data_IF_597460405413
#
_entry.id   IF_597460405413
#
_cell.length_a   1.000
_cell.length_b   1.000
_cell.length_c   1.000
_cell.angle_alpha   90.00
_cell.angle_beta   90.00
_cell.angle_gamma   90.00
#
_symmetry.space_group_name_H-M   'P 1'
#
loop_
_entity.id
_entity.type
_entity.pdbx_description
1 polymer ?
#
# COMPACT_ATOMS: atom_id res chain seq x y z
N UNK A 1 14.37 -20.11 -2.04
CA UNK A 1 14.36 -18.13 -1.06
C UNK A 1 14.66 -17.53 -1.82
N UNK A 2 14.14 -16.18 -1.13
CA UNK A 2 14.55 -14.82 -1.91
C UNK A 2 15.68 -14.49 -1.58
N UNK A 3 16.95 -14.23 -2.08
CA UNK A 3 17.82 -13.56 -1.57
C UNK A 3 17.83 -12.19 -1.10
N UNK A 4 17.66 -11.61 0.19
CA UNK A 4 17.57 -10.04 0.50
C UNK A 4 18.69 -9.59 0.78
N UNK A 5 18.78 -8.47 0.27
CA UNK A 5 20.46 -7.04 1.07
C UNK A 5 19.33 -6.53 1.68
N UNK A 6 20.12 -5.51 2.40
CA UNK A 6 19.58 -4.66 3.59
C UNK A 6 20.03 -3.01 2.65
N UNK A 7 18.49 -2.72 2.13
CA UNK A 7 18.45 -1.60 1.42
C UNK A 7 19.37 -0.42 1.38
N UNK A 8 20.40 0.02 2.87
CA UNK A 8 21.53 1.01 3.12
C UNK A 8 22.81 0.49 3.33
N UNK A 9 23.03 -0.76 3.06
CA UNK A 9 24.17 -1.40 2.50
C UNK A 9 24.43 -1.44 0.97
N UNK A 10 25.15 0.03 0.69
CA UNK A 10 25.02 0.02 -0.56
C UNK A 10 26.30 -0.88 -1.54
N UNK A 11 27.50 -1.51 -0.83
CA UNK A 11 28.18 -2.39 -1.27
C UNK A 11 27.42 -3.55 -1.71
N UNK A 12 26.45 -4.11 -0.89
CA UNK A 12 25.77 -5.20 -1.07
C UNK A 12 24.56 -5.00 -2.50
N UNK A 13 24.16 -4.12 -2.39
CA UNK A 13 23.23 -3.31 -3.28
C UNK A 13 24.13 -2.94 -4.78
N UNK A 14 25.19 -2.74 -5.06
CA UNK A 14 25.72 -2.62 -5.82
C UNK A 14 26.45 -3.76 -6.81
N UNK A 15 26.58 -4.77 -5.65
CA UNK A 15 26.70 -6.11 -6.19
C UNK A 15 25.44 -6.94 -6.57
N UNK A 16 24.44 -6.89 -5.95
CA UNK A 16 23.39 -7.50 -6.72
C UNK A 16 22.84 -7.23 -8.02
N UNK A 17 22.80 -5.30 -8.08
CA UNK A 17 22.95 -4.91 -9.16
C UNK A 17 23.58 -5.29 -10.58
N UNK A 18 24.43 -5.66 -9.93
CA UNK A 18 26.30 -5.86 -10.86
C UNK A 18 25.45 -7.14 -11.47
N UNK A 19 25.40 -8.07 -10.96
CA UNK A 19 24.86 -9.46 -10.59
C UNK A 19 23.29 -10.20 -11.50
N UNK A 20 23.02 -8.85 -11.50
CA UNK A 20 21.21 -9.20 -12.34
C UNK A 20 21.38 -8.89 -13.69
N UNK A 21 20.28 -9.56 -14.18
CA UNK A 21 19.50 -9.29 -15.91
C UNK A 21 19.13 -8.32 -16.04
N UNK A 22 18.07 -8.00 -14.75
CA UNK A 22 17.18 -6.90 -14.82
C UNK A 22 17.01 -6.12 -13.57
N UNK A 23 16.87 -4.85 -13.66
CA UNK A 23 16.55 -4.06 -12.37
C UNK A 23 15.03 -3.76 -12.20
N UNK A 24 13.82 -4.36 -11.42
CA UNK A 24 12.81 -3.81 -11.58
C UNK A 24 12.41 -2.60 -10.08
N UNK A 25 12.18 -1.50 -10.34
CA UNK A 25 11.98 -0.69 -9.64
C UNK A 25 10.44 -0.92 -9.23
N UNK A 26 9.95 -1.68 -8.46
CA UNK A 26 8.43 -1.67 -8.44
C UNK A 26 7.41 -1.55 -6.79
N UNK A 27 6.50 -1.92 -6.83
CA UNK A 27 5.65 -1.83 -5.63
C UNK A 27 5.52 -0.25 -5.10
N UNK A 28 3.90 0.47 -5.09
CA UNK A 28 3.94 1.56 -4.24
C UNK A 28 4.02 2.45 -4.95
N UNK A 29 3.84 4.17 -4.37
CA UNK A 29 4.45 5.19 -5.25
C UNK A 29 5.57 5.46 -4.41
N UNK A 30 6.95 5.34 -5.49
CA UNK A 30 8.27 5.64 -5.32
C UNK A 30 8.56 6.80 -5.70
N UNK A 31 8.26 6.79 -6.88
CA UNK A 31 8.94 8.53 -7.76
C UNK A 31 7.45 9.61 -7.00
N UNK A 32 7.94 10.09 -6.22
CA UNK A 32 7.39 10.93 -4.83
C UNK A 32 7.97 12.21 -4.25
N UNK A 33 8.20 13.05 -4.02
CA UNK A 33 8.55 13.59 -2.86
C UNK A 33 7.42 14.26 -1.45
N UNK A 34 6.42 14.14 -1.60
CA UNK A 34 5.17 14.73 -0.97
C UNK A 34 5.93 13.94 0.66
N UNK A 35 6.36 12.85 0.63
CA UNK A 35 6.45 12.28 2.01
C UNK A 35 8.08 12.63 1.98
N UNK A 36 9.29 12.47 1.36
CA UNK A 36 11.00 12.64 1.02
C UNK A 36 11.54 12.85 0.27
N UNK A 37 12.13 13.84 0.08
CA UNK A 37 13.11 14.21 -1.23
C UNK A 37 14.12 13.13 -1.24
N UNK A 38 14.94 12.44 0.20
CA UNK A 38 15.57 11.84 0.20
C UNK A 38 15.43 10.55 0.03
N UNK A 39 13.78 10.19 0.13
CA UNK A 39 13.33 8.41 -0.50
C UNK A 39 13.62 8.89 -2.11
N UNK A 40 12.98 9.63 -3.00
CA UNK A 40 13.05 9.70 -4.35
C UNK A 40 15.00 9.99 -4.67
N UNK A 41 15.18 10.99 -4.06
CA UNK A 41 16.85 10.60 -4.96
C UNK A 41 17.27 9.44 -4.73
N UNK A 42 17.15 8.73 -3.44
CA UNK A 42 16.97 6.88 -3.53
C UNK A 42 17.02 6.12 -4.45
N UNK A 43 15.45 6.39 -4.98
CA UNK A 43 15.62 5.52 -6.18
C UNK A 43 15.58 5.74 -7.29
N UNK A 44 16.17 6.95 -7.83
CA UNK A 44 16.34 7.94 -8.99
C UNK A 44 18.28 7.46 -9.15
N UNK A 45 18.43 6.86 -7.86
CA UNK A 45 20.24 6.84 -7.39
C UNK A 45 20.27 5.44 -7.92
N UNK A 46 19.61 4.43 -7.67
CA UNK A 46 19.58 3.03 -7.86
C UNK A 46 19.24 2.96 -9.65
N UNK A 47 18.47 3.91 -9.94
CA UNK A 47 18.25 3.53 -11.62
C UNK A 47 19.64 3.60 -12.31
N UNK A 48 19.94 4.94 -12.03
CA UNK A 48 21.40 5.95 -12.78
C UNK A 48 22.30 4.35 -12.40
N UNK A 49 22.58 3.58 -11.33
CA UNK A 49 23.24 2.37 -10.99
C UNK A 49 23.41 1.38 -11.71
N UNK A 50 22.17 0.87 -12.12
CA UNK A 50 21.56 0.28 -12.88
C UNK A 50 21.77 0.19 -14.56
N UNK A 51 21.28 1.51 -14.58
CA UNK A 51 21.73 2.01 -16.17
C UNK A 51 23.62 2.34 -15.99
N UNK A 52 24.24 2.63 -15.45
CA UNK A 52 25.95 2.75 -15.66
C UNK A 52 25.97 1.20 -15.59
N UNK A 53 25.67 0.24 -15.06
CA UNK A 53 26.08 -0.97 -15.35
C UNK A 53 24.99 -1.47 -16.79
N UNK A 54 24.86 -0.90 -17.37
CA UNK A 54 24.03 -1.11 -18.66
C UNK A 54 22.96 -2.69 -18.33
N UNK A 55 22.53 -1.89 -17.27
CA UNK A 55 21.27 -3.38 -16.96
C UNK A 55 19.75 -2.90 -17.81
N UNK A 56 18.85 -3.24 -17.72
CA UNK A 56 17.44 -3.15 -18.31
C UNK A 56 16.68 -2.64 -17.09
N UNK A 57 16.11 -1.57 -16.99
CA UNK A 57 15.25 -0.99 -15.80
C UNK A 57 14.20 -1.16 -16.14
N UNK A 58 12.99 -1.51 -15.46
CA UNK A 58 11.77 -1.50 -15.29
C UNK A 58 11.16 -0.82 -14.29
N UNK A 59 10.15 0.11 -14.18
CA UNK A 59 9.12 0.12 -13.23
C UNK A 59 8.12 -0.55 -13.45
N UNK A 60 7.77 -1.06 -12.18
CA UNK A 60 7.09 -2.24 -11.96
C UNK A 60 5.55 -1.68 -11.46
N UNK A 61 4.57 -1.94 -11.86
CA UNK A 61 3.21 -1.19 -11.24
C UNK A 61 3.21 -0.18 -10.49
N UNK A 62 3.88 0.58 -11.05
CA UNK A 62 4.32 2.12 -9.80
C UNK A 62 2.84 3.07 -10.42
N UNK A 63 3.13 3.34 -8.87
CA UNK A 63 1.92 4.95 -8.74
C UNK A 63 2.88 5.88 -8.66
N UNK A 64 2.56 7.18 -9.83
CA UNK A 64 3.76 8.57 -9.35
C UNK A 64 2.62 9.31 -8.56
N UNK A 65 3.45 9.65 -7.88
CA UNK A 65 2.99 10.89 -6.56
C UNK A 65 3.58 12.30 -6.94
N UNK A 66 2.97 13.15 -6.19
CA UNK A 66 3.23 14.83 -6.59
C UNK A 66 5.17 14.84 -6.71
N UNK A 67 5.61 15.16 -7.66
CA UNK A 67 7.08 15.57 -7.63
C UNK A 67 7.08 17.31 -7.65
N UNK A 68 7.32 17.41 -6.77
CA UNK A 68 7.16 19.36 -6.26
C UNK A 68 9.07 19.92 -6.78
N UNK A 69 9.00 20.73 -7.26
CA UNK A 69 10.14 21.65 -7.36
C UNK A 69 10.98 21.47 -8.33
N UNK A 70 11.26 22.27 -9.16
CA UNK A 70 11.62 21.74 -10.51
C UNK A 70 12.93 21.66 -10.46
N UNK A 71 13.99 21.22 -9.40
CA UNK A 71 15.02 20.18 -9.70
C UNK A 71 14.67 19.02 -9.49
N UNK A 72 13.51 18.34 -9.23
CA UNK A 72 13.13 17.44 -8.65
C UNK A 72 12.74 16.82 -10.01
N UNK A 73 11.57 17.85 -10.61
CA UNK A 73 11.19 17.20 -11.65
C UNK A 73 12.03 17.11 -12.72
N UNK A 74 13.33 18.02 -12.78
CA UNK A 74 14.30 17.67 -14.11
C UNK A 74 15.19 16.53 -13.85
N UNK A 75 15.50 16.13 -12.39
CA UNK A 75 16.00 15.10 -12.07
C UNK A 75 15.18 13.71 -12.27
N UNK A 76 14.19 13.57 -12.05
CA UNK A 76 13.01 12.72 -12.47
C UNK A 76 12.83 12.46 -13.89
N UNK A 77 12.80 13.62 -14.58
CA UNK A 77 13.07 13.60 -15.97
C UNK A 77 14.08 12.72 -16.76
N UNK A 78 15.48 13.55 -16.61
CA UNK A 78 16.47 13.19 -16.85
C UNK A 78 16.41 11.57 -16.70
N UNK A 79 16.43 10.78 -15.41
CA UNK A 79 16.67 9.39 -15.05
C UNK A 79 16.22 8.71 -15.14
N UNK A 80 14.60 9.07 -15.27
CA UNK A 80 13.33 7.97 -15.71
C UNK A 80 13.22 7.76 -17.37
N UNK A 81 13.27 9.44 -18.46
CA UNK A 81 13.93 8.44 -19.03
C UNK A 81 14.97 7.88 -19.09
N UNK A 82 15.55 7.45 -18.86
CA UNK A 82 16.55 6.41 -19.58
C UNK A 82 16.31 4.47 -19.22
N UNK A 83 15.00 4.77 -18.23
CA UNK A 83 14.22 3.34 -18.34
C UNK A 83 14.08 2.97 -19.32
N UNK A 84 13.87 1.68 -19.43
CA UNK A 84 13.26 0.84 -20.82
C UNK A 84 11.82 0.46 -20.80
N UNK A 85 10.69 -0.04 -19.76
CA UNK A 85 9.80 0.06 -19.27
C UNK A 85 9.15 0.45 -18.13
N UNK A 86 8.10 1.20 -18.71
CA UNK A 86 7.55 1.63 -17.11
C UNK A 86 5.85 1.11 -17.29
N UNK A 87 5.35 -0.19 -16.45
CA UNK A 87 3.90 0.30 -16.25
C UNK A 87 3.05 1.24 -15.05
N UNK A 88 2.13 0.87 -15.26
CA UNK A 88 1.70 2.29 -14.23
C UNK A 88 -0.06 1.19 -13.39
N UNK A 89 0.26 1.56 -12.26
CA UNK A 89 -1.47 1.00 -11.62
C UNK A 89 -2.25 1.97 -12.01
N UNK A 90 -2.28 2.95 -12.60
CA UNK A 90 -3.71 4.04 -12.89
C UNK A 90 -2.78 4.97 -13.74
N UNK A 91 -4.22 5.54 -14.76
CA UNK A 91 -4.00 6.63 -15.19
C UNK A 91 -3.34 8.44 -15.26
N UNK A 92 -3.56 8.62 -13.79
CA UNK A 92 -3.13 9.74 -13.41
C UNK A 92 -1.67 9.68 -13.27
N UNK A 93 -1.08 8.63 -12.78
CA UNK A 93 0.07 8.58 -13.15
C UNK A 93 0.64 8.59 -14.52
N UNK A 94 0.38 8.24 -15.38
CA UNK A 94 0.84 9.00 -16.85
C UNK A 94 0.55 10.29 -17.04
N UNK A 95 -0.19 11.06 -16.83
CA UNK A 95 -0.53 12.11 -17.01
C UNK A 95 0.84 12.79 -16.11
N UNK A 96 0.81 12.78 -15.16
CA UNK A 96 2.08 12.78 -14.03
C UNK A 96 3.39 12.86 -14.45
N UNK A 97 3.85 11.77 -15.33
CA UNK A 97 4.93 11.49 -16.16
C UNK A 97 5.31 12.54 -17.47
N UNK A 98 3.68 12.32 -18.24
CA UNK A 98 4.22 13.23 -19.39
C UNK A 98 4.28 14.74 -18.96
N UNK A 99 3.73 15.41 -17.41
CA UNK A 99 3.77 16.53 -17.49
C UNK A 99 5.26 16.86 -16.85
N UNK A 100 5.75 16.18 -16.21
CA UNK A 100 7.60 15.77 -15.98
C UNK A 100 8.04 15.77 -17.33
N UNK A 101 7.72 15.60 -18.37
CA UNK A 101 8.54 15.35 -19.63
C UNK A 101 8.71 13.99 -20.10
N UNK A 102 8.22 12.57 -19.23
CA UNK A 102 8.61 11.90 -19.36
C UNK A 102 8.01 11.20 -20.22
N UNK A 103 9.27 10.92 -21.66
CA UNK A 103 8.24 10.56 -22.81
C UNK A 103 9.21 9.53 -23.78
N UNK A 104 10.29 9.36 -23.46
CA UNK A 104 11.24 8.07 -23.85
C UNK A 104 10.88 6.67 -23.92
N UNK A 105 10.85 5.96 -22.42
CA UNK A 105 10.67 4.56 -22.08
C UNK A 105 8.83 4.34 -22.80
N UNK A 106 8.82 3.01 -23.11
CA UNK A 106 7.23 2.40 -23.35
C UNK A 106 6.63 2.50 -22.27
N UNK A 107 5.99 3.38 -22.15
CA UNK A 107 4.50 3.47 -21.16
C UNK A 107 3.40 2.47 -21.19
N UNK A 108 2.94 1.89 -20.44
CA UNK A 108 1.94 1.11 -20.45
C UNK A 108 1.23 1.11 -18.62
N UNK A 109 -0.16 1.81 -19.24
CA UNK A 109 -1.57 1.82 -18.25
C UNK A 109 -1.76 0.19 -18.16
N UNK A 110 -1.28 -0.51 -16.20
CA UNK A 110 -2.23 -1.79 -16.31
C UNK A 110 -2.77 -1.80 -14.84
N UNK A 111 -2.84 -2.69 -14.27
CA UNK A 111 -3.45 -2.71 -12.85
C UNK A 111 -2.88 -2.80 -11.73
N UNK A 112 -2.76 -2.99 -10.28
CA UNK A 112 -2.18 -2.84 -9.21
C UNK A 112 -2.09 -4.49 -9.41
N UNK A 113 -0.72 -4.82 -9.03
CA UNK A 113 -0.21 -6.75 -9.06
C UNK A 113 -1.10 -7.13 -7.77
N UNK A 114 -1.56 -6.33 -6.96
CA UNK A 114 -2.44 -6.69 -5.53
C UNK A 114 -3.92 -7.39 -6.46
N UNK A 115 -4.29 -7.26 -7.22
CA UNK A 115 -5.45 -7.86 -7.90
C UNK A 115 -5.35 -9.44 -8.28
N UNK A 116 -4.19 -9.52 -8.64
CA UNK A 116 -4.05 -10.99 -8.59
C UNK A 116 -3.08 -12.00 -7.75
N UNK A 117 -3.50 -11.41 -6.76
CA UNK A 117 -2.80 -11.92 -5.35
C UNK A 117 -3.91 -13.23 -4.87
N UNK A 118 -3.28 -14.61 -5.03
CA UNK A 118 -4.37 -15.66 -4.65
C UNK A 118 -4.93 -15.05 -2.83
N UNK A 119 -5.89 -15.90 -3.03
CA UNK A 119 -6.51 -16.12 -1.54
C UNK A 119 -6.74 -17.17 -0.93
N UNK A 120 -6.42 -17.24 0.46
CA UNK A 120 -6.58 -18.72 1.37
C UNK A 120 -7.92 -19.07 0.68
N UNK A 121 -8.35 -20.19 1.17
CA UNK A 121 -10.21 -20.67 0.97
C UNK A 121 -10.47 -20.02 2.49
N UNK A 122 -12.13 -19.67 2.06
CA UNK A 122 -12.68 -19.17 2.88
C UNK A 122 -13.12 -19.55 4.19
N UNK A 123 -13.18 -21.29 4.02
CA UNK A 123 -12.76 -21.92 5.87
C UNK A 123 -11.68 -21.69 6.63
N UNK A 124 -10.33 -21.54 5.91
CA UNK A 124 -9.33 -20.94 6.30
C UNK A 124 -9.72 -19.57 7.04
N UNK A 125 -10.32 -18.57 6.40
CA UNK A 125 -10.22 -17.65 6.56
C UNK A 125 -10.96 -17.02 7.47
N UNK A 126 -12.47 -17.91 7.66
CA UNK A 126 -13.44 -17.88 9.26
C UNK A 126 -12.30 -19.02 10.28
N UNK A 127 -12.06 -19.54 10.28
CA UNK A 127 -10.91 -20.12 10.90
C UNK A 127 -10.10 -19.04 11.87
N UNK A 128 -9.72 -18.21 11.25
CA UNK A 128 -8.55 -16.82 11.75
C UNK A 128 -9.11 -16.60 12.17
N UNK A 129 -10.71 -16.18 11.77
CA UNK A 129 -11.51 -15.03 12.54
C UNK A 129 -12.02 -15.45 14.37
N UNK A 130 -12.28 -17.02 14.40
CA UNK A 130 -12.34 -17.71 14.97
C UNK A 130 -11.22 -17.73 16.14
N UNK A 131 -10.27 -17.50 15.94
CA UNK A 131 -9.11 -17.84 16.48
C UNK A 131 -8.46 -16.49 17.25
N UNK A 132 -9.21 -15.26 17.07
CA UNK A 132 -9.15 -13.74 17.23
C UNK A 132 -10.82 -13.45 17.90
N UNK A 133 -11.96 -14.71 17.93
CA UNK A 133 -13.04 -14.80 18.96
C UNK A 133 -13.70 -13.70 18.52
N UNK A 134 -13.80 -13.68 17.19
CA UNK A 134 -14.50 -12.38 16.49
C UNK A 134 -15.80 -13.16 16.57
N UNK A 135 -17.04 -12.75 16.00
CA UNK A 135 -18.37 -13.52 15.74
C UNK A 135 -19.16 -13.23 14.88
N UNK A 136 -19.33 -14.39 14.37
CA UNK A 136 -19.81 -14.35 13.05
C UNK A 136 -21.61 -13.62 12.78
N UNK A 137 -22.01 -12.76 12.60
CA UNK A 137 -23.17 -12.27 12.73
C UNK A 137 -23.15 -11.94 11.50
N UNK A 138 -24.78 -11.23 11.04
CA UNK A 138 -25.53 -11.45 9.35
C UNK A 138 -24.96 -10.28 8.85
N UNK A 139 -24.08 -8.88 9.49
CA UNK A 139 -23.50 -8.16 8.77
C UNK A 139 -22.03 -7.80 9.68
N UNK A 140 -21.51 -7.64 8.83
CA UNK A 140 -20.07 -7.59 9.41
C UNK A 140 -19.21 -6.61 9.07
N UNK A 141 -18.56 -5.35 8.91
CA UNK A 141 -17.79 -4.52 8.76
C UNK A 141 -16.41 -4.41 9.00
N UNK A 142 -15.48 -4.61 8.02
CA UNK A 142 -14.33 -4.43 8.36
C UNK A 142 -13.63 -2.81 8.30
N UNK A 143 -12.79 -2.08 9.24
CA UNK A 143 -12.30 -0.62 9.26
C UNK A 143 -11.10 -1.07 9.12
N UNK A 144 -10.09 -0.23 8.39
CA UNK A 144 -8.80 -0.44 8.27
C UNK A 144 -8.23 1.19 8.44
N UNK A 145 -7.87 1.59 9.51
CA UNK A 145 -7.31 2.56 9.81
C UNK A 145 -5.74 3.81 9.42
N UNK A 146 -5.65 4.44 9.41
CA UNK A 146 -4.42 4.45 9.22
C UNK A 146 -3.91 5.54 9.50
N UNK A 147 -2.48 5.88 10.33
CA UNK A 147 -2.45 7.20 10.95
C UNK A 147 -2.40 8.59 9.74
N UNK A 148 -2.73 9.54 9.80
CA UNK A 148 -3.30 10.54 9.30
C UNK A 148 -2.65 11.89 9.50
N UNK A 149 -2.05 12.21 10.92
CA UNK A 149 -2.14 13.03 12.28
C UNK A 149 -2.23 14.80 11.40
N UNK A 150 -1.11 14.85 9.96
CA UNK A 150 -1.23 16.21 9.89
C UNK A 150 -2.06 16.58 8.83
N UNK A 151 -2.88 15.81 7.98
CA UNK A 151 -3.35 16.48 7.02
C UNK A 151 -5.31 16.56 7.70
N UNK A 152 -5.78 16.16 8.47
CA UNK A 152 -6.53 15.69 9.18
C UNK A 152 -7.18 16.22 10.07
N UNK A 153 -6.85 17.16 11.00
CA UNK A 153 -7.05 17.79 12.23
C UNK A 153 -6.64 17.16 13.08
N UNK A 154 -5.52 16.10 13.24
CA UNK A 154 -5.16 15.81 14.21
C UNK A 154 -6.18 14.36 15.25
N UNK A 155 -6.55 14.69 15.92
CA UNK A 155 -7.43 13.37 16.76
C UNK A 155 -9.04 13.46 16.03
N UNK A 156 -9.39 15.15 15.74
CA UNK A 156 -10.66 14.61 15.23
C UNK A 156 -11.45 13.70 13.92
N UNK A 157 -10.13 12.87 13.05
CA UNK A 157 -11.00 12.22 12.59
C UNK A 157 -11.40 10.60 12.89
N UNK A 158 -10.58 10.07 14.14
CA UNK A 158 -10.18 9.34 14.67
C UNK A 158 -11.51 8.96 15.76
N UNK A 159 -12.03 10.55 16.12
CA UNK A 159 -13.47 11.02 16.89
C UNK A 159 -14.87 10.40 15.72
N UNK A 160 -14.45 10.91 14.89
CA UNK A 160 -15.49 10.88 13.69
C UNK A 160 -15.67 9.18 13.50
N UNK A 161 -14.70 8.45 12.88
CA UNK A 161 -14.68 7.11 13.10
C UNK A 161 -15.28 6.09 13.86
N UNK A 162 -14.39 6.50 15.07
CA UNK A 162 -15.76 5.97 16.11
C UNK A 162 -16.87 6.64 16.12
N UNK A 163 -17.37 7.68 15.77
CA UNK A 163 -18.81 7.70 15.91
C UNK A 163 -19.36 6.60 14.92
N UNK A 164 -19.00 6.47 13.76
CA UNK A 164 -19.50 6.10 12.59
C UNK A 164 -19.39 4.33 12.90
N UNK A 165 -18.65 3.81 13.77
CA UNK A 165 -18.29 2.50 14.22
C UNK A 165 -19.40 2.29 15.04
N UNK A 166 -19.48 3.09 16.21
CA UNK A 166 -20.90 3.00 16.89
C UNK A 166 -22.48 3.47 16.31
N UNK A 167 -22.83 3.84 15.46
CA UNK A 167 -24.02 3.75 15.01
C UNK A 167 -24.40 2.33 14.23
N UNK A 168 -23.21 2.20 13.09
CA UNK A 168 -23.29 1.27 12.65
C UNK A 168 -23.55 -0.25 13.64
N UNK A 169 -22.81 -0.05 15.20
CA UNK A 169 -22.91 -1.53 15.57
C UNK A 169 -24.78 -0.87 16.47
N UNK A 170 -25.15 -0.03 16.51
CA UNK A 170 -26.31 0.33 17.18
C UNK A 170 -27.27 0.12 16.18
N UNK A 171 -27.01 -0.46 14.59
CA UNK A 171 -27.77 -0.52 13.54
C UNK A 171 -27.89 -2.14 13.48
N UNK A 172 -26.96 -2.78 14.64
CA UNK A 172 -27.20 -4.39 15.18
C UNK A 172 -25.90 -5.01 13.85
N UNK A 173 -24.98 -4.04 13.38
CA UNK A 173 -23.71 -4.87 12.63
C UNK A 173 -22.23 -4.84 13.78
N UNK A 174 -21.97 -5.75 13.20
CA UNK A 174 -20.65 -6.37 13.78
C UNK A 174 -19.31 -5.46 13.33
N UNK A 175 -18.19 -4.48 13.86
CA UNK A 175 -17.88 -3.63 13.53
C UNK A 175 -16.10 -4.38 13.87
N UNK A 176 -15.12 -4.68 13.19
CA UNK A 176 -14.25 -5.39 13.08
C UNK A 176 -12.90 -4.64 12.67
N UNK A 177 -11.85 -3.88 13.47
CA UNK A 177 -10.42 -3.57 13.08
C UNK A 177 -9.54 -4.11 12.56
N UNK A 178 -9.17 -3.89 11.39
CA UNK A 178 -8.45 -4.84 10.72
C UNK A 178 -6.70 -3.82 10.20
N UNK A 179 -5.72 -4.18 11.26
CA UNK A 179 -4.60 -3.26 11.34
C UNK A 179 -3.98 -3.87 10.21
N UNK A 180 -3.18 -3.19 9.49
CA UNK A 180 -2.18 -3.96 7.90
C UNK A 180 -1.03 -3.75 8.21
N UNK A 181 -0.66 -2.24 9.07
CA UNK A 181 0.95 -1.83 9.56
C UNK A 181 1.11 -2.50 11.11
N UNK A 182 1.69 -3.41 11.13
CA UNK A 182 2.24 -3.42 13.04
C UNK A 182 3.29 -2.55 13.26
N UNK A 183 3.32 -2.14 14.30
CA UNK A 183 2.50 -1.98 15.71
C UNK A 183 1.24 -0.57 15.57
N UNK A 184 1.35 0.42 14.19
CA UNK A 184 1.28 1.57 14.14
C UNK A 184 -0.48 1.55 14.08
N UNK A 185 -1.16 0.86 13.37
CA UNK A 185 -2.32 0.41 12.80
C UNK A 185 -3.02 -0.12 14.34
N UNK A 186 -2.58 -0.96 14.43
CA UNK A 186 -3.12 -1.70 16.05
C UNK A 186 -3.20 -0.64 16.93
N UNK A 187 -2.49 0.01 17.59
CA UNK A 187 -2.27 0.97 18.48
C UNK A 187 -3.41 2.36 17.86
N UNK A 188 -3.42 2.09 16.63
CA UNK A 188 -4.58 3.61 15.88
C UNK A 188 -5.72 2.84 16.16
N UNK A 189 -6.33 2.03 15.85
CA UNK A 189 -7.01 1.38 15.98
C UNK A 189 -8.07 0.94 17.34
N UNK A 190 -6.75 0.55 18.76
CA UNK A 190 -7.25 0.65 19.97
C UNK A 190 -7.73 2.60 20.57
N UNK A 191 -7.04 3.54 19.71
CA UNK A 191 -6.63 4.99 19.87
C UNK A 191 -8.73 4.85 19.42
N UNK A 192 -8.95 4.60 18.70
CA UNK A 192 -10.56 4.73 17.89
C UNK A 192 -11.40 4.46 18.35
N UNK A 193 -11.21 2.71 18.85
CA UNK A 193 -11.97 1.88 20.08
C UNK A 193 -12.10 2.91 21.55
N UNK A 194 -11.24 3.45 22.08
CA UNK A 194 -11.03 4.70 22.50
C UNK A 194 -11.98 5.25 23.02
N UNK A 195 -12.34 5.74 21.63
CA UNK A 195 -13.07 7.28 21.81
C UNK A 195 -14.76 6.38 21.31
N UNK A 196 -14.65 4.82 21.70
CA UNK A 196 -16.18 4.27 20.87
C UNK A 196 -16.97 4.64 22.72
N UNK A 197 -18.62 4.11 22.46
CA UNK A 197 -19.17 3.76 23.26
C UNK A 197 -19.56 2.39 23.22
N UNK A 198 -19.80 1.89 21.90
CA UNK A 198 -20.00 0.35 21.74
C UNK A 198 -18.84 -0.47 21.60
N UNK A 199 -19.17 -1.84 22.19
CA UNK A 199 -18.11 -2.71 21.92
C UNK A 199 -17.59 -3.44 20.54
N UNK A 200 -16.35 -2.73 19.81
CA UNK A 200 -15.89 -3.43 18.33
C UNK A 200 -14.92 -4.52 18.52
N UNK A 201 -14.53 -5.22 18.08
CA UNK A 201 -13.88 -6.45 18.04
C UNK A 201 -12.06 -5.89 17.16
N UNK A 202 -11.03 -6.66 17.03
CA UNK A 202 -10.01 -6.01 16.54
C UNK A 202 -9.12 -6.91 15.99
N UNK A 203 -8.63 -7.29 15.17
CA UNK A 203 -7.50 -8.40 14.59
C UNK A 203 -6.12 -8.22 15.16
N UNK A 204 -5.36 -8.74 16.18
CA UNK A 204 -4.63 -8.87 16.93
C UNK A 204 -2.97 -9.37 16.10
N UNK A 205 -3.54 -10.67 15.58
CA UNK A 205 -2.12 -10.97 15.37
C UNK A 205 -1.82 -10.70 13.60
N UNK A 206 -0.31 -10.96 13.25
CA UNK A 206 -0.12 -10.06 11.87
C UNK A 206 -0.55 -11.69 10.99
N UNK A 207 -0.84 -11.22 9.88
CA UNK A 207 -1.62 -11.98 8.70
C UNK A 207 -0.30 -11.93 7.11
N UNK A 208 -0.75 -12.99 6.58
CA UNK A 208 0.11 -12.95 5.22
C UNK A 208 -0.92 -12.06 4.15
N UNK A 209 -0.33 -11.53 3.55
CA UNK A 209 -1.45 -10.60 2.25
C UNK A 209 -2.55 -11.94 1.91
N UNK A 210 -1.76 -13.17 1.27
CA UNK A 210 -3.03 -13.66 0.78
C UNK A 210 -4.50 -14.33 2.13
N UNK A 211 -3.97 -14.33 3.15
CA UNK A 211 -4.45 -14.35 4.62
C UNK A 211 -5.54 -13.15 4.74
N UNK A 212 -5.41 -12.07 4.78
CA UNK A 212 -5.66 -10.72 4.46
C UNK A 212 -6.74 -10.88 3.93
N UNK A 213 -6.13 -10.82 2.41
CA UNK A 213 -7.37 -11.17 1.10
C UNK A 213 -8.14 -11.88 1.66
N UNK A 214 -8.28 -13.21 2.43
CA UNK A 214 -9.44 -14.21 3.05
C UNK A 214 -10.11 -13.98 3.69
N UNK A 215 -9.36 -13.32 4.33
CA UNK A 215 -9.95 -12.38 6.00
C UNK A 215 -11.20 -11.18 5.16
N UNK A 216 -10.56 -10.31 4.56
CA UNK A 216 -11.64 -9.50 3.62
C UNK A 216 -13.00 -9.74 3.05
N UNK A 217 -13.06 -11.22 2.96
CA UNK A 217 -14.03 -11.57 1.89
C UNK A 217 -15.13 -12.12 2.67
N UNK A 218 -14.38 -12.39 4.00
CA UNK A 218 -15.78 -12.54 5.25
C UNK A 218 -16.39 -11.16 5.81
N UNK A 219 -16.05 -10.19 5.37
CA UNK A 219 -17.23 -8.87 5.61
C UNK A 219 -18.21 -8.52 4.58
N UNK A 220 -18.91 -7.98 5.03
CA UNK A 220 -20.23 -7.13 4.21
C UNK A 220 -19.48 -5.90 3.17
N UNK A 221 -18.67 -5.35 4.27
CA UNK A 221 -18.52 -3.66 3.76
C UNK A 221 -17.31 -3.53 4.54
N UNK A 222 -16.25 -2.84 3.76
CA UNK A 222 -15.00 -2.14 4.17
C UNK A 222 -14.75 -1.19 4.17
N UNK A 223 -14.53 -0.20 5.27
CA UNK A 223 -14.46 1.15 5.62
C UNK A 223 -12.96 1.17 5.68
N UNK A 224 -11.98 1.75 4.51
CA UNK A 224 -10.49 1.68 4.88
C UNK A 224 -10.09 3.32 4.31
N UNK A 225 -8.89 3.46 4.92
CA UNK A 225 -7.82 4.26 5.03
C UNK A 225 -6.95 3.96 3.91
N UNK A 226 -6.71 2.49 3.83
CA UNK A 226 -5.57 1.53 3.03
C UNK A 226 -5.59 1.45 1.53
N UNK A 227 -5.04 1.75 0.55
CA UNK A 227 -5.81 1.56 -0.75
C UNK A 227 -5.60 -0.28 -1.04
N UNK A 228 -4.25 -0.88 -0.53
CA UNK A 228 -4.14 -2.16 -0.61
C UNK A 228 -5.73 -3.23 -0.07
N UNK A 229 -6.26 -2.45 1.67
CA UNK A 229 -7.62 -3.17 1.76
C UNK A 229 -8.67 -2.87 0.98
N UNK A 230 -8.81 -1.97 0.22
CA UNK A 230 -9.69 -1.12 -0.66
C UNK A 230 -9.61 -2.04 -2.09
N UNK A 231 -8.49 -2.57 -2.53
CA UNK A 231 -8.32 -3.42 -3.29
C UNK A 231 -8.79 -4.94 -3.32
N UNK A 232 -8.78 -5.33 -1.89
CA UNK A 232 -8.65 -6.82 -1.48
C UNK A 232 -10.08 -6.74 -1.56
N UNK A 233 -11.25 -5.79 -0.98
CA UNK A 233 -12.57 -5.45 -1.00
C UNK A 233 -13.23 -5.55 -2.06
N UNK A 234 -12.05 -5.18 -3.21
CA UNK A 234 -13.18 -5.01 -4.71
C UNK A 234 -12.57 -6.38 -5.47
N UNK A 235 -11.82 -7.11 -5.15
CA UNK A 235 -11.29 -8.29 -5.68
C UNK A 235 -12.31 -9.24 -4.92
N UNK A 236 -12.58 -9.45 -3.33
CA UNK A 236 -14.01 -10.00 -3.35
C UNK A 236 -15.03 -9.76 -2.96
N UNK A 237 -15.49 -8.76 -3.75
CA UNK A 237 -16.89 -7.86 -4.03
C UNK A 237 -17.20 -7.52 -2.11
N UNK A 238 -16.37 -6.73 -1.73
CA UNK A 238 -16.90 -6.38 -0.58
C UNK A 238 -17.24 -4.81 -0.37
#
# INVERSE_FOLDING_TARGET
GINSVQRFNMLQVLSAIKHSDIVLSGGGTLLQNGTSTRSLMYYLTIIKIAKFFRKRVMLYANGIGPVSGKLNRRLVKMVVNTVDVITLREKLSEADLKSIGVTKPNIMVTADPAFNLESISDDEAWKLLDEEKIPHNEQMIAVSVRNWSKAFGGDDYVKKVAKVCDNAIAEGKTVVFLPMEYPRDLELSKKVMSYMKEKAYIMQKRYTPSQILGIVGCFDIMLSMRLHTLIFAAVKNV
#
